data_IF_223954369239
#
_entry.id   IF_223954369239
#
_cell.length_a   1.000
_cell.length_b   1.000
_cell.length_c   1.000
_cell.angle_alpha   90.00
_cell.angle_beta   90.00
_cell.angle_gamma   90.00
#
_symmetry.space_group_name_H-M   'P 1'
#
loop_
_entity.id
_entity.type
_entity.pdbx_description
1 polymer ?
#
# COMPACT_ATOMS: atom_id res chain seq x y z
N UNK A 1 8.05 -7.69 4.17
CA UNK A 1 7.13 -6.96 3.45
C UNK A 1 5.88 -7.97 3.31
N UNK A 2 5.18 -7.96 3.95
CA UNK A 2 3.91 -8.81 4.76
C UNK A 2 2.97 -8.01 4.45
N UNK A 3 2.05 -7.89 3.60
CA UNK A 3 0.48 -7.55 3.49
C UNK A 3 -0.23 -8.00 3.45
N UNK A 4 -1.28 -8.04 4.77
CA UNK A 4 -2.49 -9.08 4.16
C UNK A 4 -3.61 -8.50 4.05
N UNK A 5 -4.82 -8.97 2.95
CA UNK A 5 -6.07 -8.15 2.69
C UNK A 5 -6.65 -7.59 3.54
N UNK A 6 -7.56 -6.38 3.32
CA UNK A 6 -7.89 -6.36 4.31
C UNK A 6 -8.92 -7.09 4.91
N UNK A 7 -9.70 -6.81 6.25
CA UNK A 7 -10.26 -7.90 6.86
C UNK A 7 -9.65 -9.41 7.50
N UNK A 8 -8.26 -9.33 7.21
CA UNK A 8 -7.45 -9.98 8.27
C UNK A 8 -7.51 -9.83 9.63
N UNK A 9 -7.63 -10.79 9.95
CA UNK A 9 -7.03 -11.34 11.82
C UNK A 9 -6.05 -10.55 12.21
N UNK A 10 -5.67 -10.71 12.92
CA UNK A 10 -4.22 -10.09 13.77
C UNK A 10 -3.12 -11.28 13.22
N UNK A 11 -2.31 -11.11 13.18
CA UNK A 11 -1.28 -12.52 12.24
C UNK A 11 -1.30 -13.55 12.91
N UNK A 12 -1.20 -13.70 14.64
CA UNK A 12 -1.42 -15.21 14.80
C UNK A 12 -2.39 -15.92 14.69
N UNK A 13 -4.00 -15.25 14.98
CA UNK A 13 -5.14 -15.87 14.89
C UNK A 13 -5.51 -16.16 13.67
N UNK A 14 -4.97 -15.20 12.34
CA UNK A 14 -4.59 -14.88 11.19
C UNK A 14 -4.22 -16.50 10.53
N UNK A 15 -3.32 -16.67 11.17
CA UNK A 15 -2.18 -18.13 11.00
C UNK A 15 -3.23 -19.16 11.61
N UNK A 16 -3.67 -19.34 12.52
CA UNK A 16 -4.38 -20.33 13.42
C UNK A 16 -6.07 -20.42 12.59
N UNK A 17 -6.12 -19.81 11.81
CA UNK A 17 -7.44 -19.97 11.13
C UNK A 17 -7.28 -20.79 9.42
N UNK A 18 -6.34 -19.93 8.61
CA UNK A 18 -6.07 -19.76 7.57
C UNK A 18 -5.21 -21.15 6.89
N UNK A 19 -6.30 -22.25 6.21
CA UNK A 19 -6.06 -23.44 5.43
C UNK A 19 -5.04 -22.96 4.33
N UNK A 20 -4.62 -21.89 3.68
CA UNK A 20 -4.08 -21.90 2.78
C UNK A 20 -4.53 -21.93 1.67
N UNK A 21 -6.39 -21.96 1.50
CA UNK A 21 -7.27 -22.49 0.11
C UNK A 21 -6.96 -22.10 -0.93
N UNK A 22 -6.26 -20.62 -1.17
CA UNK A 22 -6.20 -20.02 -2.24
C UNK A 22 -7.67 -19.33 -2.65
N UNK A 23 -8.74 -19.40 -2.31
CA UNK A 23 -9.76 -19.10 -2.68
C UNK A 23 -9.90 -17.30 -2.61
N UNK A 24 -9.37 -16.43 -1.59
CA UNK A 24 -9.52 -15.21 -1.46
C UNK A 24 -8.10 -14.82 -2.74
N UNK A 25 -7.03 -15.31 -3.16
CA UNK A 25 -6.18 -14.94 -3.97
C UNK A 25 -6.95 -15.47 -5.43
N UNK A 26 -7.54 -16.84 -5.61
CA UNK A 26 -8.50 -16.31 -6.76
C UNK A 26 -9.95 -15.84 -7.56
N UNK A 27 -10.46 -15.29 -6.56
CA UNK A 27 -11.57 -13.77 -6.54
C UNK A 27 -10.99 -12.51 -6.55
N UNK A 28 -9.67 -12.58 -5.99
CA UNK A 28 -9.23 -11.06 -6.43
C UNK A 28 -9.02 -10.53 -8.07
N UNK A 29 -9.93 -9.19 -7.85
CA UNK A 29 -10.29 -9.19 -9.77
C UNK A 29 -8.78 -8.42 -9.93
N UNK A 30 -8.19 -7.94 -9.60
CA UNK A 30 -7.01 -7.41 -9.90
C UNK A 30 -5.98 -8.12 -10.00
N UNK A 31 -5.95 -9.21 -9.21
CA UNK A 31 -4.86 -10.77 -9.10
C UNK A 31 -3.39 -10.17 -7.95
N UNK A 32 -3.80 -9.20 -7.43
CA UNK A 32 -3.23 -8.56 -6.10
C UNK A 32 -2.40 -9.70 -5.20
N UNK A 33 -3.66 -10.57 -4.79
CA UNK A 33 -2.99 -11.59 -3.76
C UNK A 33 -2.31 -12.79 -4.33
N UNK A 34 -1.07 -13.10 -3.89
CA UNK A 34 -0.41 -13.56 -3.94
C UNK A 34 -0.01 -14.78 -2.88
N UNK A 35 0.35 -15.99 -2.92
CA UNK A 35 1.02 -16.88 -1.33
C UNK A 35 1.86 -16.53 -1.36
N UNK A 36 2.11 -16.47 0.14
CA UNK A 36 3.54 -16.14 0.75
C UNK A 36 3.84 -17.40 0.73
N UNK A 37 5.69 -17.16 0.23
CA UNK A 37 6.88 -18.31 0.53
C UNK A 37 7.91 -18.08 1.68
N UNK A 38 8.03 -16.94 1.73
CA UNK A 38 9.34 -17.13 2.84
C UNK A 38 8.71 -15.57 3.58
N UNK A 39 7.72 -15.29 3.34
CA UNK A 39 8.13 -13.85 3.82
C UNK A 39 7.01 -13.45 5.35
N UNK A 40 6.07 -15.31 5.74
CA UNK A 40 5.14 -14.90 6.88
C UNK A 40 6.15 -16.29 7.70
N UNK A 41 7.16 -16.41 7.27
CA UNK A 41 7.60 -18.11 7.86
C UNK A 41 7.28 -18.91 7.75
N UNK A 42 7.44 -20.17 7.84
CA UNK A 42 7.19 -21.68 7.67
C UNK A 42 5.20 -21.51 8.10
N UNK A 43 5.04 -21.50 9.15
CA UNK A 43 4.04 -21.46 9.53
C UNK A 43 2.71 -20.80 8.70
N UNK A 44 3.39 -19.48 8.01
CA UNK A 44 2.81 -19.15 7.24
C UNK A 44 3.16 -19.22 5.27
N UNK A 45 3.08 -20.42 5.09
CA UNK A 45 3.27 -20.82 3.72
C UNK A 45 2.20 -20.83 3.23
N UNK A 46 1.72 -20.37 1.97
CA UNK A 46 0.81 -20.52 1.23
C UNK A 46 -0.29 -19.63 1.71
N UNK A 47 -0.08 -18.65 2.71
CA UNK A 47 -1.15 -17.93 3.17
C UNK A 47 -1.41 -16.52 2.05
N UNK A 48 -2.03 -15.93 1.83
CA UNK A 48 -2.45 -15.02 1.42
C UNK A 48 -1.25 -13.61 1.14
N UNK A 49 -0.90 -12.92 0.84
CA UNK A 49 -0.35 -11.47 0.91
C UNK A 49 -0.54 -10.84 -0.77
N UNK A 50 -0.80 -9.27 -0.47
CA UNK A 50 -1.12 -8.43 -1.20
C UNK A 50 0.72 -8.58 -1.94
N UNK A 51 0.86 -8.14 -3.46
CA UNK A 51 2.18 -7.95 -3.96
C UNK A 51 1.87 -6.95 -5.00
N UNK A 52 1.83 -5.41 -4.53
CA UNK A 52 1.38 -4.46 -5.19
C UNK A 52 1.90 -4.39 -6.68
N UNK A 53 3.35 -4.62 -6.73
CA UNK A 53 3.78 -4.55 -8.16
C UNK A 53 3.03 -5.63 -9.14
N UNK A 54 2.16 -6.81 -8.86
CA UNK A 54 1.50 -7.65 -9.60
C UNK A 54 -0.34 -7.48 -9.87
N UNK A 55 -0.46 -6.57 -8.85
CA UNK A 55 -1.83 -6.17 -8.90
C UNK A 55 -1.97 -5.53 -7.67
N UNK A 56 -3.28 -4.73 -7.34
CA UNK A 56 -3.45 -3.97 -6.12
C UNK A 56 -4.89 -4.14 -5.39
N UNK A 57 -5.23 -3.89 -4.20
CA UNK A 57 -6.05 -4.10 -3.69
C UNK A 57 -7.46 -2.92 -4.41
N UNK A 58 -8.32 -3.30 -4.55
CA UNK A 58 -9.51 -2.52 -5.51
C UNK A 58 -9.82 -2.30 -4.13
N UNK A 59 -10.73 -0.55 -4.33
CA UNK A 59 -11.20 0.28 -3.39
C UNK A 59 -12.44 -0.34 -3.14
N UNK A 60 -13.14 -0.68 -4.03
CA UNK A 60 -14.76 -0.89 -3.62
C UNK A 60 -15.14 -2.06 -3.71
N UNK A 61 -13.90 -3.06 -3.23
CA UNK A 61 -13.92 -4.85 -3.49
C UNK A 61 -13.26 -5.15 -1.74
N UNK A 62 -14.70 -6.10 -1.83
CA UNK A 62 -14.82 -7.17 -0.46
C UNK A 62 -14.53 -8.48 -1.24
N UNK A 63 -13.92 -8.72 -1.95
CA UNK A 63 -14.38 -10.83 -2.35
C UNK A 63 -13.81 -11.43 -1.57
N UNK A 64 -12.59 -11.44 -1.10
CA UNK A 64 -11.41 -11.91 -0.34
C UNK A 64 -11.90 -12.28 0.82
N UNK A 65 -13.06 -11.56 2.00
CA UNK A 65 -13.62 -12.25 2.86
C UNK A 65 -14.69 -12.41 2.69
N UNK A 66 -15.45 -12.28 1.72
CA UNK A 66 -16.80 -13.18 1.27
C UNK A 66 -16.27 -14.67 1.46
N UNK A 67 -15.59 -15.27 0.56
CA UNK A 67 -15.12 -16.34 0.13
C UNK A 67 -14.33 -17.27 0.99
N UNK A 68 -13.80 -16.72 2.37
CA UNK A 68 -13.24 -17.03 3.05
C UNK A 68 -13.68 -17.95 4.27
N UNK A 69 -13.31 -19.37 4.35
CA UNK A 69 -14.60 -20.32 4.36
C UNK A 69 -13.89 -20.78 6.25
N UNK A 70 -13.38 -20.03 6.72
CA UNK A 70 -12.54 -19.80 7.86
C UNK A 70 -12.70 -18.91 8.81
N UNK A 71 -12.95 -17.87 7.95
CA UNK A 71 -13.01 -16.33 8.58
C UNK A 71 -11.75 -15.81 8.87
N UNK A 72 -11.00 -16.38 8.31
CA UNK A 72 -9.01 -15.98 8.57
C UNK A 72 -9.10 -14.59 7.68
N UNK A 73 -10.15 -14.00 7.30
CA UNK A 73 -10.44 -13.09 6.57
C UNK A 73 -12.33 -12.67 6.92
N UNK A 74 -12.07 -11.33 7.70
CA UNK A 74 -13.62 -11.01 7.79
C UNK A 74 -14.47 -10.33 6.70
N UNK A 75 -15.72 -10.89 6.17
CA UNK A 75 -16.16 -10.18 5.16
C UNK A 75 -16.68 -8.35 6.02
N UNK A 76 -16.32 -7.53 5.26
CA UNK A 76 -16.84 -6.44 5.78
C UNK A 76 -17.81 -5.77 4.74
N UNK A 77 -18.34 -4.90 4.94
CA UNK A 77 -18.75 -3.74 4.01
C UNK A 77 -18.33 -2.87 3.47
N UNK A 78 -18.34 -2.20 2.39
CA UNK A 78 -17.45 -1.58 1.54
C UNK A 78 -17.08 -0.32 2.45
N UNK A 79 -18.12 0.48 3.39
CA UNK A 79 -17.95 1.68 3.81
C UNK A 79 -16.79 0.98 5.18
N UNK A 80 -16.23 -0.13 5.49
CA UNK A 80 -15.67 -0.69 6.74
C UNK A 80 -14.41 -0.86 5.84
N UNK A 81 -14.01 -1.55 4.66
CA UNK A 81 -13.06 -1.51 4.44
C UNK A 81 -12.48 -0.35 3.45
N UNK A 82 -13.51 0.65 3.28
CA UNK A 82 -12.45 1.61 2.74
C UNK A 82 -11.53 2.93 3.73
N UNK A 83 -11.67 2.38 5.20
CA UNK A 83 -11.41 2.76 6.19
C UNK A 83 -10.09 1.75 6.95
N UNK A 84 -10.44 0.83 6.39
CA UNK A 84 -9.42 -0.47 6.73
C UNK A 84 -8.10 -0.43 6.48
N UNK A 85 -6.73 0.06 6.84
CA UNK A 85 -5.45 0.40 6.00
C UNK A 85 -4.71 -0.75 6.32
N UNK A 86 -4.28 -1.49 4.80
CA UNK A 86 -3.72 -2.62 5.28
C UNK A 86 -1.62 -2.47 4.80
N UNK A 87 -1.78 -0.88 5.50
CA UNK A 87 -0.53 -0.67 4.83
C UNK A 87 -0.14 1.38 4.87
N UNK A 88 0.99 1.24 4.54
CA UNK A 88 1.37 2.60 4.21
C UNK A 88 2.80 2.73 3.11
N UNK A 89 1.98 3.67 1.78
CA UNK A 89 3.25 3.88 0.81
C UNK A 89 4.04 4.61 1.37
N UNK A 90 5.64 4.64 0.51
CA UNK A 90 6.58 5.53 1.02
C UNK A 90 7.13 5.63 0.02
N UNK A 91 7.95 6.94 -0.55
CA UNK A 91 8.64 6.99 -1.46
C UNK A 91 10.11 6.65 -1.33
N UNK A 92 10.86 6.14 -2.57
CA UNK A 92 12.16 6.60 -2.64
C UNK A 92 12.39 7.72 -3.44
N UNK A 93 13.17 8.27 -2.29
CA UNK A 93 13.48 9.73 -2.73
C UNK A 93 14.70 9.64 -3.88
N UNK A 94 15.61 8.55 -3.93
CA UNK A 94 16.74 8.45 -4.56
C UNK A 94 16.12 7.79 -5.93
N UNK A 95 15.19 7.56 -6.30
CA UNK A 95 14.25 7.27 -7.77
C UNK A 95 13.19 7.90 -8.54
N UNK A 96 12.59 8.40 -7.65
CA UNK A 96 11.13 9.22 -7.90
C UNK A 96 11.73 10.32 -8.59
N UNK A 97 10.79 10.22 -9.80
CA UNK A 97 11.47 11.26 -10.81
C UNK A 97 11.64 13.16 -10.24
N UNK A 98 10.28 13.78 -9.64
CA UNK A 98 10.82 14.58 -8.94
C UNK A 98 11.61 14.99 -8.08
N UNK A 99 12.06 13.66 -6.85
CA UNK A 99 13.04 14.06 -6.36
C UNK A 99 14.63 13.97 -6.59
N UNK A 100 14.57 12.81 -7.89
CA UNK A 100 15.98 12.47 -8.16
C UNK A 100 16.43 12.85 -9.14
N UNK A 101 15.52 13.48 -9.96
CA UNK A 101 15.80 14.34 -11.18
C UNK A 101 15.27 15.63 -11.66
N UNK A 102 14.53 15.96 -10.55
CA UNK A 102 13.32 17.44 -10.88
C UNK A 102 12.41 17.69 -12.10
N UNK A 103 11.84 16.46 -12.12
CA UNK A 103 10.81 16.35 -13.22
C UNK A 103 9.54 15.95 -12.59
N UNK A 104 8.61 16.88 -12.82
CA UNK A 104 6.81 16.42 -12.47
C UNK A 104 6.70 15.51 -12.67
N UNK A 105 6.01 14.40 -12.29
CA UNK A 105 4.86 13.10 -11.95
C UNK A 105 4.47 13.12 -11.31
N UNK A 106 3.07 12.93 -11.66
CA UNK A 106 1.63 12.90 -10.65
C UNK A 106 1.27 11.59 -11.19
N UNK A 107 1.75 10.72 -11.55
CA UNK A 107 0.74 9.24 -12.09
C UNK A 107 0.39 8.70 -10.63
N UNK A 108 1.05 8.40 -9.60
CA UNK A 108 0.38 8.12 -8.43
C UNK A 108 -0.58 8.58 -7.55
N UNK A 109 -0.61 10.12 -8.08
CA UNK A 109 -1.82 10.94 -7.38
C UNK A 109 -2.69 10.45 -8.01
N UNK A 110 -2.92 11.14 -9.25
CA UNK A 110 -3.86 10.95 -10.08
C UNK A 110 -4.88 9.35 -9.69
N UNK A 111 -3.95 8.35 -9.83
CA UNK A 111 -4.51 7.11 -9.89
C UNK A 111 -5.27 6.97 -8.06
N UNK A 112 -4.73 7.44 -7.21
CA UNK A 112 -5.20 7.59 -5.45
C UNK A 112 -6.87 7.46 -5.37
N UNK A 113 -6.98 6.20 -5.07
CA UNK A 113 -8.47 5.82 -5.33
C UNK A 113 -9.04 6.79 -3.66
N UNK A 114 -8.55 6.91 -2.90
CA UNK A 114 -9.09 7.81 -1.86
C UNK A 114 -9.30 9.06 -2.27
N UNK A 115 -10.96 9.17 -1.56
CA UNK A 115 -11.56 10.79 -2.79
C UNK A 115 -10.63 11.83 -1.84
N UNK A 116 -10.07 12.18 -0.97
CA UNK A 116 -9.27 13.16 -0.54
C UNK A 116 -7.72 12.97 -1.01
N UNK A 117 -7.09 12.10 -1.53
CA UNK A 117 -6.35 11.90 -1.77
C UNK A 117 -5.06 11.53 -1.35
N UNK A 118 -4.65 10.64 -0.41
CA UNK A 118 -3.30 10.29 0.08
C UNK A 118 -2.18 10.85 -0.35
N UNK A 119 -2.06 11.15 -1.66
CA UNK A 119 -1.15 11.23 -2.21
C UNK A 119 -0.76 12.60 -2.49
N UNK A 120 -0.42 13.69 -1.87
CA UNK A 120 -0.40 15.42 -2.18
C UNK A 120 0.87 15.83 -2.72
N UNK A 121 1.16 17.20 -3.47
CA UNK A 121 2.27 17.84 -3.52
C UNK A 121 2.73 19.09 -2.57
N UNK A 122 4.37 18.89 -2.80
CA UNK A 122 4.31 20.03 -2.15
C UNK A 122 5.63 20.86 -3.35
N UNK A 123 5.36 21.95 -3.47
CA UNK A 123 6.46 22.98 -4.40
C UNK A 123 7.63 23.25 -3.91
N UNK A 124 8.48 22.77 -4.51
CA UNK A 124 10.06 22.69 -4.23
C UNK A 124 10.74 23.58 -5.33
N UNK A 125 11.73 24.32 -4.91
CA UNK A 125 12.57 25.19 -6.10
C UNK A 125 13.97 24.28 -5.57
N UNK A 126 14.37 23.46 -7.17
CA UNK A 126 15.37 22.76 -7.11
C UNK A 126 16.53 24.03 -8.37
N UNK A 127 17.49 23.86 -8.25
CA UNK A 127 18.51 24.45 -8.61
C UNK A 127 18.74 23.43 -10.37
N UNK A 128 18.55 23.40 -11.04
CA UNK A 128 18.67 22.71 -12.62
C UNK A 128 20.39 23.88 -13.59
N UNK A 129 20.02 23.02 -14.29
CA UNK A 129 21.76 23.72 -15.69
C UNK A 129 21.24 25.00 -15.89
N UNK A 130 19.90 25.25 -16.56
CA UNK A 130 19.02 26.43 -16.70
C UNK A 130 18.75 27.43 -16.11
N UNK A 131 18.64 27.38 -14.52
CA UNK A 131 18.45 28.09 -13.17
C UNK A 131 17.28 27.45 -12.13
N UNK A 132 16.75 28.50 -11.42
CA UNK A 132 16.03 27.75 -10.54
C UNK A 132 14.71 27.58 -11.39
N UNK A 133 14.21 26.05 -11.04
CA UNK A 133 13.47 25.38 -11.14
C UNK A 133 12.02 25.40 -10.04
N UNK A 134 10.89 25.64 -10.16
CA UNK A 134 9.84 25.23 -9.17
C UNK A 134 9.38 23.57 -10.11
N UNK A 135 9.33 22.73 -8.68
CA UNK A 135 8.88 21.20 -9.35
C UNK A 135 7.19 20.79 -7.86
N UNK A 136 7.05 19.82 -8.13
CA UNK A 136 6.00 18.92 -7.53
C UNK A 136 6.28 17.60 -7.01
N UNK A 137 6.84 17.76 -5.35
CA UNK A 137 7.47 16.82 -4.83
C UNK A 137 6.30 15.92 -4.15
N UNK A 138 5.80 14.83 -4.72
CA UNK A 138 4.70 13.85 -4.06
C UNK A 138 4.97 13.81 -2.64
N UNK A 139 3.93 13.67 -1.62
CA UNK A 139 3.94 13.00 -0.49
C UNK A 139 3.25 11.96 0.12
N UNK A 140 3.03 10.83 1.41
CA UNK A 140 1.77 10.31 1.49
C UNK A 140 1.47 11.03 2.81
N UNK A 141 -0.04 11.57 3.01
CA UNK A 141 -0.46 11.59 4.14
C UNK A 141 -1.03 9.84 4.85
N UNK A 142 -0.39 9.96 6.24
CA UNK A 142 -0.29 8.31 6.78
C UNK A 142 -2.09 8.23 7.19
N UNK A 143 -2.56 9.21 7.63
CA UNK A 143 -4.03 9.12 7.83
C UNK A 143 -4.97 8.65 6.90
N UNK A 144 -4.68 9.31 5.42
CA UNK A 144 -5.15 9.10 4.46
C UNK A 144 -4.97 7.68 3.84
N UNK A 145 -3.57 7.36 3.55
CA UNK A 145 -3.58 6.33 3.41
C UNK A 145 -3.71 5.12 3.70
N UNK A 146 -4.37 3.76 2.73
CA UNK A 146 -5.14 2.69 3.27
C UNK A 146 -4.13 1.89 2.61
N UNK A 147 -3.14 2.13 2.05
CA UNK A 147 -2.03 0.96 1.54
C UNK A 147 -2.60 -0.04 0.37
N UNK A 148 -3.39 0.56 -0.33
CA UNK A 148 -4.25 -0.28 -1.23
C UNK A 148 -3.31 -1.05 -2.33
N UNK A 149 -2.10 0.27 -2.62
CA UNK A 149 -1.12 -0.55 -3.31
C UNK A 149 -1.35 0.32 -5.10
N UNK A 150 -2.37 0.49 -5.50
CA UNK A 150 -2.43 1.38 -6.96
C UNK A 150 -1.21 2.01 -7.12
N UNK A 151 -0.66 2.62 -6.19
CA UNK A 151 0.62 3.71 -6.58
C UNK A 151 1.79 2.98 -6.85
N UNK A 152 2.05 2.21 -6.49
CA UNK A 152 2.72 0.87 -6.80
C UNK A 152 2.68 0.57 -8.18
N UNK A 153 1.69 -0.11 -8.26
CA UNK A 153 1.21 -1.03 -9.61
C UNK A 153 1.66 -0.10 -10.40
N UNK A 154 1.09 1.44 -10.48
CA UNK A 154 1.31 2.30 -11.51
C UNK A 154 2.36 2.90 -12.09
N UNK A 155 3.20 3.00 -10.69
CA UNK A 155 4.39 3.78 -10.76
C UNK A 155 5.17 3.28 -12.48
N UNK A 156 5.61 4.28 -13.16
CA UNK A 156 6.40 4.49 -14.45
C UNK A 156 7.23 3.22 -14.42
N UNK A 157 8.37 3.23 -12.75
CA UNK A 157 9.35 2.15 -12.95
C UNK A 157 8.47 0.71 -12.43
N UNK A 158 8.72 0.28 -13.53
CA UNK A 158 8.04 -1.10 -13.93
C UNK A 158 8.88 -2.50 -13.24
N UNK A 159 9.96 -2.34 -12.99
CA UNK A 159 11.39 -3.43 -12.77
C UNK A 159 11.33 -2.76 -11.04
N UNK A 160 11.26 -1.52 -10.32
CA UNK A 160 11.26 -1.46 -9.37
C UNK A 160 10.58 0.36 -8.82
N UNK A 161 9.70 0.10 -8.73
CA UNK A 161 8.53 1.13 -8.08
C UNK A 161 9.42 1.89 -7.26
N UNK A 162 9.61 3.66 -7.60
CA UNK A 162 9.85 4.42 -6.50
C UNK A 162 8.61 4.74 -5.44
N UNK A 163 7.54 4.01 -5.82
CA UNK A 163 6.68 4.37 -4.42
C UNK A 163 6.62 2.99 -4.48
N UNK A 164 6.09 2.70 -2.83
CA UNK A 164 5.95 1.29 -2.26
C UNK A 164 5.31 0.92 -1.34
N UNK A 165 4.48 -0.11 -0.97
CA UNK A 165 3.40 -0.08 0.50
C UNK A 165 4.45 -1.27 1.01
N UNK A 166 4.27 -0.92 2.69
CA UNK A 166 4.70 -1.88 3.67
C UNK A 166 3.76 -1.36 4.05
N UNK A 167 3.61 -2.80 5.01
CA UNK A 167 2.53 -3.38 6.63
C UNK A 167 2.77 -2.57 7.42
N UNK A 168 3.36 -1.01 7.81
CA UNK A 168 3.72 -0.29 8.55
C UNK A 168 2.08 0.41 8.40
N UNK A 169 1.43 0.98 9.82
CA UNK A 169 -0.13 2.00 9.96
C UNK A 169 -0.63 0.93 9.82
N UNK A 170 -0.47 -0.64 9.68
CA UNK A 170 -1.68 -1.60 9.17
C UNK A 170 -2.71 -1.51 10.68
N UNK A 171 -4.40 -1.31 10.32
CA UNK A 171 -5.61 -1.45 11.06
C UNK A 171 -5.10 -2.79 12.24
N UNK A 172 -5.17 -3.58 11.88
CA UNK A 172 -4.97 -4.85 12.45
C UNK A 172 -3.89 -5.41 13.33
N UNK A 173 -2.93 -3.96 13.21
CA UNK A 173 -1.95 -4.17 14.41
C UNK A 173 -0.66 -2.88 14.92
N UNK A 174 -1.93 -2.61 16.29
CA UNK A 174 -1.71 -1.08 16.76
C UNK A 174 -0.11 -0.84 17.20
N UNK A 175 0.50 -1.81 17.23
CA UNK A 175 2.14 -1.53 17.63
C UNK A 175 2.76 -1.40 16.22
N UNK A 176 2.37 -1.79 15.14
CA UNK A 176 3.11 -1.42 13.88
C UNK A 176 2.92 -0.06 12.88
N UNK A 177 2.81 1.36 14.07
CA UNK A 177 2.72 2.85 13.74
C UNK A 177 4.03 3.12 13.45
N UNK A 178 3.78 3.92 12.02
CA UNK A 178 4.87 4.65 11.68
C UNK A 178 5.46 5.48 13.06
N UNK A 179 6.87 5.23 13.06
CA UNK A 179 7.50 6.64 13.84
C UNK A 179 7.56 8.03 13.39
N UNK A 180 7.09 7.97 12.52
CA UNK A 180 7.59 9.62 11.97
C UNK A 180 6.83 11.09 12.84
N UNK A 181 7.84 11.50 13.13
CA UNK A 181 7.61 12.91 13.40
C UNK A 181 6.75 13.62 13.00
N UNK A 182 5.60 14.15 13.25
CA UNK A 182 4.62 14.63 12.47
C UNK A 182 4.67 15.66 11.55
N UNK A 183 4.73 15.92 10.02
CA UNK A 183 4.34 15.77 8.76
C UNK A 183 5.84 17.44 8.35
N UNK A 184 5.03 18.27 10.01
CA UNK A 184 5.97 19.76 9.94
C UNK A 184 7.45 19.78 10.51
N UNK A 185 7.67 18.62 11.06
CA UNK A 185 9.44 18.76 11.38
C UNK A 185 9.80 17.53 10.75
N UNK A 186 9.74 17.10 9.50
CA UNK A 186 10.99 16.37 8.68
C UNK A 186 11.43 17.31 7.63
N UNK A 187 11.64 18.89 7.81
CA UNK A 187 11.49 19.87 6.72
C UNK A 187 12.72 21.09 7.26
N UNK A 188 13.46 20.50 8.15
CA UNK A 188 14.55 21.89 8.50
C UNK A 188 16.16 21.07 7.67
#
# INVERSE_FOLDING_TARGET
RLIRPPGSLGEREFLQRCTGCGMCMKVCPTGGLHPAVSEAGIEGLWTPRLVPRLGYCEYDCTLCGQVCPTGAIEPLAIEAKQEVKIGLAAFDTTRCLPYAYGRNCMVCEEHCPVPDKAIYFVEVTVEDRNGPKTIKQPRVDPDLCIGCGVCESVCIYRDRPAIRVFSTNESRNRDNQPILPAAEDLYY
#
